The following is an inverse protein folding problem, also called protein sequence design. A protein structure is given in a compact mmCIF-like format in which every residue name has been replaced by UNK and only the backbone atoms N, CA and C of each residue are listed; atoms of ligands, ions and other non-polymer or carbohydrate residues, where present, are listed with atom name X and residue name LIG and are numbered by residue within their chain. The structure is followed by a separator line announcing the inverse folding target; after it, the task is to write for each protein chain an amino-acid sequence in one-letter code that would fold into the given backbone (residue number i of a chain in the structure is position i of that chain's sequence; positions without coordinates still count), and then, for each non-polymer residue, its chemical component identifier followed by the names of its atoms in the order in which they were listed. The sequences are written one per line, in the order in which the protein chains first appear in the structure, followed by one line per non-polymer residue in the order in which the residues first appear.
data_IF_694614491343
#
_entry.id   IF_694614491343
#
_cell.length_a   1.000
_cell.length_b   1.000
_cell.length_c   1.000
_cell.angle_alpha   90.00
_cell.angle_beta   90.00
_cell.angle_gamma   90.00
#
_symmetry.space_group_name_H-M   'P 1'
#
loop_
_entity.id
_entity.type
_entity.pdbx_description
1 polymer ?
#
# COMPACT_ATOMS: atom_id res chain seq x y z
N UNK A 1 5.86 30.71 7.66
CA UNK A 1 6.22 29.45 6.39
C UNK A 1 7.26 28.43 6.77
N UNK A 2 7.73 27.95 8.22
CA UNK A 2 8.65 27.04 8.61
C UNK A 2 7.96 25.43 8.72
N UNK A 3 6.62 25.37 8.56
CA UNK A 3 6.04 24.59 9.27
C UNK A 3 5.49 23.71 8.05
N UNK A 4 5.13 23.77 6.74
CA UNK A 4 4.48 23.90 6.20
C UNK A 4 5.69 22.05 5.03
N UNK A 5 6.45 22.93 5.27
CA UNK A 5 7.86 22.10 4.37
C UNK A 5 7.88 20.54 5.62
N UNK A 6 8.22 20.41 6.54
CA UNK A 6 8.14 19.05 7.49
C UNK A 6 6.80 18.43 7.23
N UNK A 7 5.50 19.01 7.54
CA UNK A 7 4.46 18.07 7.28
C UNK A 7 4.48 17.46 5.75
N UNK A 8 4.67 18.41 4.72
CA UNK A 8 4.90 17.72 3.36
C UNK A 8 5.89 16.28 3.47
N UNK A 9 6.83 16.63 4.05
CA UNK A 9 8.25 15.80 3.78
C UNK A 9 7.56 14.31 4.52
N UNK A 10 6.60 13.86 5.73
CA UNK A 10 6.47 13.66 6.47
C UNK A 10 4.75 12.48 5.79
N UNK A 11 4.10 13.28 4.84
CA UNK A 11 3.35 12.50 4.03
C UNK A 11 3.77 12.03 2.76
N UNK A 12 4.85 12.82 2.26
CA UNK A 12 5.75 12.20 1.31
C UNK A 12 6.02 10.80 1.55
N UNK A 13 6.66 10.45 3.23
CA UNK A 13 7.43 9.20 3.38
C UNK A 13 6.58 8.19 3.71
N UNK A 14 5.17 8.66 4.35
CA UNK A 14 4.05 7.99 4.95
C UNK A 14 3.87 7.29 3.05
N UNK A 15 3.41 8.44 2.23
CA UNK A 15 2.99 7.20 0.67
C UNK A 15 3.77 6.79 0.19
N UNK A 16 5.46 7.14 0.25
CA UNK A 16 6.05 6.10 -0.50
C UNK A 16 6.04 4.50 0.51
N UNK A 17 6.35 4.47 1.84
CA UNK A 17 5.87 3.50 2.72
C UNK A 17 4.76 2.90 2.00
N UNK A 18 3.57 2.91 2.24
CA UNK A 18 2.42 2.48 1.38
C UNK A 18 2.75 2.32 0.03
N UNK A 19 3.37 2.46 -0.87
CA UNK A 19 3.70 2.42 -1.63
C UNK A 19 4.41 1.19 -2.07
N UNK A 20 5.26 0.83 -1.31
CA UNK A 20 6.49 -0.12 -0.81
C UNK A 20 5.35 -1.86 -0.29
N UNK A 21 4.32 -1.55 0.30
CA UNK A 21 3.79 -2.61 1.23
C UNK A 21 3.41 -3.44 -0.34
N UNK A 22 3.55 -4.24 -0.03
CA UNK A 22 3.56 -6.06 -0.59
C UNK A 22 2.32 -7.19 -0.16
N UNK A 23 1.64 -7.54 -0.73
CA UNK A 23 1.02 -9.09 0.21
C UNK A 23 1.34 -9.98 -0.83
N UNK A 24 1.67 -11.25 -0.92
CA UNK A 24 1.84 -12.04 -1.73
C UNK A 24 0.10 -12.96 -1.89
N UNK A 25 -0.20 -13.31 -1.09
CA UNK A 25 -1.62 -13.74 -1.06
C UNK A 25 -2.35 -12.88 0.03
N UNK A 26 -3.70 -13.20 -0.56
CA UNK A 26 -4.47 -11.82 0.07
C UNK A 26 -5.94 -12.63 -0.12
N UNK A 27 -6.82 -13.08 0.86
CA UNK A 27 -8.47 -13.38 0.39
C UNK A 27 -8.94 -11.87 -0.54
N UNK A 28 -9.38 -11.38 -1.54
CA UNK A 28 -9.64 -10.48 -2.15
C UNK A 28 -11.37 -10.77 -2.19
N UNK A 29 -11.69 -9.25 -1.58
CA UNK A 29 -13.50 -9.32 -1.61
C UNK A 29 -13.69 -8.05 -2.49
N UNK A 30 -13.83 -8.28 -3.59
CA UNK A 30 -14.22 -7.15 -4.48
C UNK A 30 -15.90 -6.68 -4.67
N UNK A 31 -16.68 -4.93 -4.66
CA UNK A 31 -17.66 -4.94 -5.22
C UNK A 31 -17.72 -4.57 -6.12
N UNK A 32 -19.13 -4.80 -7.40
CA UNK A 32 -19.08 -4.49 -9.07
C UNK A 32 -18.56 -5.39 -9.25
N UNK A 33 -18.65 -5.08 -11.18
CA UNK A 33 -18.50 -5.57 -12.53
C UNK A 33 -17.49 -6.06 -12.58
N UNK A 34 -16.08 -5.67 -11.45
CA UNK A 34 -14.75 -6.54 -11.96
C UNK A 34 -14.73 -8.02 -11.75
N UNK A 35 -15.48 -8.74 -11.85
CA UNK A 35 -15.52 -10.26 -11.14
C UNK A 35 -15.03 -11.17 -11.93
N UNK A 36 -15.66 -10.71 -13.63
CA UNK A 36 -15.57 -11.42 -15.01
C UNK A 36 -14.48 -11.50 -15.55
N UNK A 37 -13.50 -9.97 -15.27
CA UNK A 37 -12.18 -9.60 -15.41
C UNK A 37 -11.01 -10.43 -14.45
N UNK A 38 -11.45 -10.60 -13.20
CA UNK A 38 -10.85 -11.12 -12.30
C UNK A 38 -10.80 -12.73 -12.00
N UNK A 39 -11.74 -13.54 -13.06
CA UNK A 39 -11.86 -14.85 -12.87
C UNK A 39 -12.19 -15.53 -12.01
N UNK A 40 -13.04 -14.74 -11.29
CA UNK A 40 -13.62 -14.91 -9.49
C UNK A 40 -14.89 -15.33 -9.49
N UNK A 41 -14.63 -16.38 -8.37
CA UNK A 41 -16.33 -16.46 -8.58
C UNK A 41 -17.05 -15.64 -7.74
N UNK A 42 -18.31 -15.23 -8.20
CA UNK A 42 -19.44 -14.19 -7.76
C UNK A 42 -19.81 -15.05 -6.15
N UNK A 43 -20.61 -14.50 -5.46
CA UNK A 43 -20.71 -14.74 -4.31
C UNK A 43 -22.17 -14.99 -4.63
N UNK A 44 -22.67 -16.03 -3.91
CA UNK A 44 -24.26 -16.50 -4.37
C UNK A 44 -25.10 -15.07 -3.56
N UNK A 45 -25.65 -14.50 -4.27
CA UNK A 45 -27.30 -13.56 -4.21
C UNK A 45 -26.72 -12.02 -3.57
N UNK A 46 -25.05 -12.02 -4.19
CA UNK A 46 -24.09 -10.74 -3.91
C UNK A 46 -23.48 -9.64 -5.29
N UNK A 47 -23.37 -8.39 -5.35
CA UNK A 47 -23.06 -8.37 -6.43
C UNK A 47 -21.44 -7.80 -6.36
N UNK A 48 -21.00 -8.89 -5.59
CA UNK A 48 -19.44 -8.90 -5.03
C UNK A 48 -18.60 -10.33 -5.16
N UNK A 49 -17.60 -10.14 -5.69
CA UNK A 49 -16.75 -11.40 -5.69
C UNK A 49 -15.64 -11.69 -5.01
N UNK A 50 -15.41 -12.83 -4.27
CA UNK A 50 -13.94 -13.04 -4.01
C UNK A 50 -12.65 -14.44 -4.57
N UNK A 51 -11.55 -13.75 -4.43
CA UNK A 51 -10.68 -14.93 -5.21
C UNK A 51 -9.51 -13.94 -4.14
N UNK A 52 -8.63 -15.16 -4.39
CA UNK A 52 -6.77 -15.16 -3.69
C UNK A 52 -6.06 -13.87 -4.90
N UNK A 53 -5.06 -13.02 -4.74
CA UNK A 53 -4.87 -12.06 -4.96
C UNK A 53 -3.39 -11.27 -4.77
N UNK A 54 -2.49 -11.10 -5.33
CA UNK A 54 -1.46 -10.35 -5.11
C UNK A 54 -1.79 -8.87 -5.01
N UNK A 55 -1.23 -8.24 -3.63
CA UNK A 55 -2.00 -6.33 -3.27
C UNK A 55 -0.28 -6.13 -3.52
N UNK A 56 -0.53 -4.36 -4.16
CA UNK A 56 0.70 -3.61 -4.33
C UNK A 56 0.31 -2.45 -4.13
N UNK A 57 0.37 -2.02 -2.88
CA UNK A 57 0.06 -0.22 -2.57
C UNK A 57 0.95 0.67 -3.33
N UNK A 58 -0.64 1.26 -3.98
CA UNK A 58 -0.13 2.85 -4.65
C UNK A 58 0.22 3.49 -4.08
N UNK A 59 1.20 4.64 -4.58
CA UNK A 59 1.31 5.86 -4.73
C UNK A 59 0.50 7.09 -4.39
N UNK A 60 -0.20 6.58 -5.39
CA UNK A 60 -2.00 7.03 -5.71
C UNK A 60 -2.56 7.46 -4.25
N UNK A 61 -2.52 6.08 -3.39
CA UNK A 61 -3.17 5.81 -2.80
C UNK A 61 -3.59 4.72 -3.31
N UNK A 62 -4.99 3.37 -2.45
CA UNK A 62 -5.51 2.28 -2.79
C UNK A 62 -4.12 0.96 -3.29
N UNK A 63 -4.77 0.11 -3.78
CA UNK A 63 -4.13 -1.10 -4.34
C UNK A 63 -4.02 -1.14 -5.66
N UNK A 64 -2.77 -1.74 -6.11
CA UNK A 64 -3.00 -2.29 -7.58
C UNK A 64 -3.21 -4.28 -7.02
N UNK A 65 -3.62 -5.13 -7.87
CA UNK A 65 -4.67 -6.42 -7.39
C UNK A 65 -4.32 -7.13 -8.77
N UNK A 66 -3.57 -7.76 -8.50
CA UNK A 66 -2.79 -9.00 -9.15
C UNK A 66 -3.54 -10.20 -8.82
N UNK A 67 -4.94 -11.06 -9.70
CA UNK A 67 -5.48 -12.06 -9.48
C UNK A 67 -4.23 -13.26 -9.47
N UNK A 68 -4.80 -14.38 -8.81
CA UNK A 68 -3.49 -15.45 -8.73
C UNK A 68 -3.99 -16.33 -10.15
N UNK A 69 -5.51 -16.25 -10.39
CA UNK A 69 -5.94 -17.30 -11.57
C UNK A 69 -5.50 -16.60 -12.77
N UNK A 70 -5.22 -15.69 -12.87
CA UNK A 70 -4.52 -14.79 -14.06
C UNK A 70 -3.50 -13.86 -13.53
N UNK A 71 -2.49 -14.03 -13.55
CA UNK A 71 -1.34 -13.41 -12.55
C UNK A 71 -0.80 -12.31 -13.89
N UNK A 72 -1.36 -12.47 -15.61
CA UNK A 72 -0.95 -11.54 -16.61
C UNK A 72 -2.03 -10.45 -16.09
N UNK A 73 -3.37 -10.12 -15.46
CA UNK A 73 -4.34 -9.24 -15.45
C UNK A 73 -3.56 -8.49 -13.85
N UNK A 74 -3.51 -7.27 -14.34
CA UNK A 74 -3.47 -6.21 -13.32
C UNK A 74 -4.24 -5.20 -13.38
N UNK A 75 -5.59 -4.71 -12.04
CA UNK A 75 -5.87 -3.08 -12.12
C UNK A 75 -5.55 -2.50 -10.48
N UNK A 76 -5.97 -1.23 -10.66
CA UNK A 76 -5.98 -0.66 -9.38
C UNK A 76 -7.52 -0.58 -9.06
N UNK A 77 -7.60 -0.34 -7.53
CA UNK A 77 -8.51 -0.36 -6.57
C UNK A 77 -8.28 1.05 -5.99
N UNK A 78 -8.74 2.07 -6.11
CA UNK A 78 -8.37 3.66 -5.20
C UNK A 78 -9.66 3.58 -3.98
N UNK A 79 -10.74 2.81 -4.36
CA UNK A 79 -11.45 2.84 -3.31
C UNK A 79 -11.74 1.88 -2.41
N UNK A 80 -11.54 2.05 -1.11
CA UNK A 80 -11.38 1.53 -0.12
C UNK A 80 -12.48 0.70 0.13
N UNK A 81 -13.39 1.81 0.03
CA UNK A 81 -14.98 0.88 -0.07
C UNK A 81 -15.41 -0.26 -0.78
N UNK A 82 -14.85 -0.16 -2.01
CA UNK A 82 -14.94 -1.66 -2.61
C UNK A 82 -14.25 -2.80 -2.46
N UNK A 83 -13.20 -2.48 -1.88
CA UNK A 83 -12.19 -3.51 -1.44
C UNK A 83 -12.26 -3.99 0.05
N UNK A 84 -12.24 -5.38 0.13
CA UNK A 84 -12.08 -5.63 1.41
C UNK A 84 -11.07 -7.02 1.39
N UNK A 85 -9.88 -7.05 2.39
CA UNK A 85 -8.94 -7.94 1.83
C UNK A 85 -8.52 -8.43 3.39
N UNK A 86 -8.24 -9.85 3.26
CA UNK A 86 -7.46 -10.52 4.48
C UNK A 86 -6.33 -11.43 4.22
N UNK A 87 -5.43 -10.94 5.17
CA UNK A 87 -4.31 -12.01 4.47
C UNK A 87 -3.71 -12.34 5.94
N UNK A 88 -2.78 -13.53 4.98
CA UNK A 88 -1.68 -14.05 7.24
C UNK A 88 -0.31 -13.06 6.97
N UNK A 89 0.22 -12.95 8.07
CA UNK A 89 1.41 -12.23 8.78
C UNK A 89 2.10 -12.24 7.65
N UNK A 90 2.54 -13.62 7.25
CA UNK A 90 3.94 -14.06 6.79
C UNK A 90 3.42 -14.03 5.42
N UNK A 91 2.43 -13.65 4.60
CA UNK A 91 2.20 -13.20 3.60
C UNK A 91 2.52 -11.58 3.04
N UNK A 92 2.55 -10.70 4.02
CA UNK A 92 2.67 -9.22 3.94
C UNK A 92 4.41 -9.22 3.90
N UNK A 93 4.59 -8.25 3.31
CA UNK A 93 6.33 -7.89 3.28
C UNK A 93 6.39 -6.61 2.21
N UNK A 94 7.85 -5.96 2.90
CA UNK A 94 7.73 -4.62 1.78
C UNK A 94 8.43 -4.86 0.82
N UNK A 95 8.24 -4.19 -0.48
CA UNK A 95 9.13 -3.87 -1.31
C UNK A 95 10.78 -3.86 -1.06
N UNK A 96 11.22 -4.86 -1.90
CA UNK A 96 13.09 -4.50 -1.12
C UNK A 96 13.29 -4.14 0.09
N UNK A 97 13.85 -5.05 0.65
CA UNK A 97 14.25 -4.96 1.79
C UNK A 97 13.81 -3.54 2.85
N UNK A 98 12.86 -3.07 2.90
CA UNK A 98 12.44 -2.05 2.78
C UNK A 98 12.51 -0.99 4.48
N UNK A 99 12.21 -2.06 5.06
CA UNK A 99 12.15 -1.92 6.54
C UNK A 99 13.16 -1.16 7.10
N UNK A 100 14.80 -0.77 6.73
CA UNK A 100 15.96 -0.29 7.55
C UNK A 100 15.95 0.39 6.85
N UNK A 101 15.57 1.47 5.24
CA UNK A 101 16.39 2.23 4.77
C UNK A 101 15.37 3.25 5.08
N UNK A 102 13.59 3.58 5.65
CA UNK A 102 13.14 4.11 5.97
C UNK A 102 13.06 4.98 7.20
N UNK A 103 13.63 4.22 8.87
CA UNK A 103 14.04 4.44 9.64
C UNK A 103 15.15 5.94 9.61
N UNK A 104 16.53 5.06 8.61
CA UNK A 104 17.66 5.67 7.90
C UNK A 104 16.94 7.06 7.62
N UNK A 105 16.34 7.01 6.74
CA UNK A 105 16.10 8.21 6.02
C UNK A 105 15.48 9.63 7.25
N UNK A 106 14.43 8.91 8.17
CA UNK A 106 13.93 9.62 8.46
C UNK A 106 15.03 10.20 9.74
N UNK A 107 16.18 9.24 9.93
CA UNK A 107 16.95 10.44 10.83
C UNK A 107 17.69 11.08 10.03
N UNK A 108 18.33 11.10 9.13
CA UNK A 108 19.20 11.95 7.80
C UNK A 108 18.01 13.31 7.78
N UNK A 109 16.99 13.39 7.79
CA UNK A 109 16.02 14.40 7.35
C UNK A 109 15.61 14.91 8.81
N UNK A 110 16.27 14.69 10.62
CA UNK A 110 15.81 15.12 11.05
C UNK A 110 17.02 15.38 12.10
N UNK A 111 18.44 14.99 11.73
CA UNK A 111 19.47 15.79 11.92
C UNK A 111 19.98 16.93 11.93
N UNK A 112 19.44 17.25 10.82
CA UNK A 112 20.24 18.57 10.40
C UNK A 112 19.60 20.08 11.21
N UNK A 113 18.09 19.96 11.60
CA UNK A 113 17.65 20.36 12.36
C UNK A 113 17.82 20.59 13.49
N UNK A 114 18.13 19.00 14.37
CA UNK A 114 18.63 19.07 15.62
C UNK A 114 19.91 19.83 16.18
N UNK A 115 20.93 19.42 15.13
CA UNK A 115 22.53 19.87 14.78
C UNK A 115 22.42 21.59 14.61
N UNK A 116 21.41 22.22 14.14
CA UNK A 116 21.77 23.52 14.16
C UNK A 116 21.02 23.82 15.73
N UNK A 117 19.93 23.48 15.87
CA UNK A 117 19.21 23.86 17.79
C UNK A 117 20.57 23.66 18.69
N UNK A 118 21.32 22.37 18.53
CA UNK A 118 22.36 22.35 19.42
C UNK A 118 23.67 23.30 19.12
N UNK A 119 24.18 24.10 18.02
CA UNK A 119 24.92 24.74 17.77
C UNK A 119 24.37 26.26 18.55
N UNK A 120 23.10 26.67 18.73
CA UNK A 120 23.03 27.95 19.17
C UNK A 120 22.51 27.83 20.71
N UNK A 121 23.07 26.79 21.36
CA UNK A 121 22.95 26.68 22.81
C UNK A 121 24.51 27.14 23.31
#
# INVERSE_FOLDING_TARGET
MSFILPVFVLLAVFRIGYALQRIETAQVVLRGPVCDMAGAEPQRGASSCSFEASLAGSLFGGWWISPKTHPNVQFQVNDSELLSYAYTRDAWHMAYFGMYWLPLLLLLILLPPVVRAVRHL
#
